data_IF_602765751385
#
_entry.id   IF_602765751385
#
_cell.length_a   1.000
_cell.length_b   1.000
_cell.length_c   1.000
_cell.angle_alpha   90.00
_cell.angle_beta   90.00
_cell.angle_gamma   90.00
#
_symmetry.space_group_name_H-M   'P 1'
#
loop_
_entity.id
_entity.type
_entity.pdbx_description
1 polymer ?
#
# COMPACT_ATOMS: atom_id res chain seq x y z
N UNK A 1 27.06 13.09 15.92
CA UNK A 1 26.95 14.49 14.97
C UNK A 1 27.06 13.89 13.87
N UNK A 2 25.59 12.92 13.72
CA UNK A 2 25.56 12.14 12.55
C UNK A 2 24.24 11.73 11.94
N UNK A 3 23.22 12.26 13.13
CA UNK A 3 22.18 11.85 13.34
C UNK A 3 21.25 13.17 12.19
N UNK A 4 21.85 14.13 12.16
CA UNK A 4 20.83 15.24 11.06
C UNK A 4 20.32 15.45 10.30
N UNK A 5 20.73 14.33 9.24
CA UNK A 5 20.48 13.75 8.20
C UNK A 5 20.26 12.49 7.60
N UNK A 6 19.44 11.94 8.09
CA UNK A 6 18.91 10.51 8.28
C UNK A 6 17.11 11.15 6.94
N UNK A 7 17.80 10.26 5.77
CA UNK A 7 16.36 10.55 5.10
C UNK A 7 15.06 9.92 5.57
N UNK A 8 14.68 9.67 6.24
CA UNK A 8 13.70 8.84 7.13
C UNK A 8 13.47 8.91 8.29
N UNK A 9 13.86 10.08 9.31
CA UNK A 9 14.14 10.65 10.55
C UNK A 9 12.86 9.69 11.34
N UNK A 10 11.66 9.35 11.02
CA UNK A 10 10.48 8.84 11.67
C UNK A 10 10.59 7.51 11.46
N UNK A 11 11.14 6.56 10.29
CA UNK A 11 10.95 5.58 10.24
C UNK A 11 11.70 4.50 10.71
N UNK A 12 12.07 3.32 11.43
CA UNK A 12 12.82 2.59 12.48
C UNK A 12 13.95 2.41 11.32
N UNK A 13 15.00 2.26 12.11
CA UNK A 13 16.41 1.89 11.32
C UNK A 13 16.48 0.41 10.92
N UNK A 14 16.52 0.38 9.69
CA UNK A 14 16.18 -1.23 9.06
C UNK A 14 17.72 -1.81 9.69
N UNK A 15 18.60 -1.74 9.97
CA UNK A 15 19.85 -2.06 10.30
C UNK A 15 19.45 -2.90 11.54
N UNK A 16 19.40 -1.69 12.72
CA UNK A 16 19.28 -1.98 13.76
C UNK A 16 17.19 -2.56 14.56
N UNK A 17 16.58 -2.28 13.25
CA UNK A 17 15.22 -2.44 13.83
C UNK A 17 14.64 -3.47 12.83
N UNK A 18 15.66 -4.39 12.20
CA UNK A 18 15.24 -5.09 11.23
C UNK A 18 14.01 -5.91 11.24
N UNK A 19 13.26 -6.32 12.26
CA UNK A 19 12.20 -7.13 12.39
C UNK A 19 10.75 -6.21 12.03
N UNK A 20 10.89 -5.20 11.75
CA UNK A 20 9.57 -4.39 11.41
C UNK A 20 9.63 -4.20 10.04
N UNK A 21 10.35 -4.99 9.40
CA UNK A 21 10.65 -5.13 8.04
C UNK A 21 10.88 -6.81 7.06
N UNK A 22 10.66 -7.31 8.54
CA UNK A 22 10.75 -8.53 8.41
C UNK A 22 9.60 -9.01 7.28
N UNK A 23 9.90 -10.04 6.48
CA UNK A 23 8.67 -10.72 5.55
C UNK A 23 7.82 -9.76 4.83
N UNK A 24 7.75 -8.04 4.88
CA UNK A 24 6.95 -7.10 4.30
C UNK A 24 6.45 -8.01 3.37
N UNK A 25 7.50 -8.16 2.21
CA UNK A 25 6.81 -8.33 0.52
C UNK A 25 5.89 -9.70 0.46
N UNK A 26 6.26 -10.24 1.41
CA UNK A 26 5.65 -11.72 1.05
C UNK A 26 4.33 -11.39 1.98
N UNK A 27 3.87 -10.91 3.36
CA UNK A 27 3.09 -10.18 3.77
C UNK A 27 2.09 -9.07 2.90
N UNK A 28 2.91 -8.04 2.33
CA UNK A 28 2.27 -7.27 1.28
C UNK A 28 1.14 -8.24 -0.05
N UNK A 29 2.41 -9.44 -0.75
CA UNK A 29 1.71 -10.00 -1.59
C UNK A 29 0.33 -11.02 -1.10
N UNK A 30 0.12 -11.60 -0.07
CA UNK A 30 -0.74 -11.87 0.66
C UNK A 30 -1.67 -11.02 1.11
N UNK A 31 -1.68 -9.83 1.47
CA UNK A 31 -2.38 -8.80 1.65
C UNK A 31 -3.41 -8.35 0.67
N UNK A 32 -2.41 -8.14 -0.89
CA UNK A 32 -2.70 -8.07 -1.92
C UNK A 32 -3.74 -9.12 -2.75
N UNK A 33 -3.70 -10.05 -2.61
CA UNK A 33 -4.13 -10.92 -3.09
C UNK A 33 -5.60 -11.21 -2.03
N UNK A 34 -5.82 -10.85 -0.81
CA UNK A 34 -6.89 -10.69 0.23
C UNK A 34 -7.38 -9.77 -0.15
N UNK A 35 -7.14 -8.04 -0.37
CA UNK A 35 -7.47 -7.25 -1.10
C UNK A 35 -8.22 -7.29 -2.44
N UNK A 36 -7.86 -8.40 -3.34
CA UNK A 36 -8.19 -8.02 -4.54
C UNK A 36 -9.22 -8.96 -4.83
N UNK A 37 -9.70 -9.87 -3.94
CA UNK A 37 -10.70 -10.80 -3.15
C UNK A 37 -12.03 -9.28 -2.48
N UNK A 38 -11.35 -8.77 -1.66
CA UNK A 38 -12.45 -7.91 -1.26
C UNK A 38 -12.94 -6.93 -2.34
N UNK A 39 -11.99 -6.05 -3.31
CA UNK A 39 -12.49 -5.57 -4.18
C UNK A 39 -13.33 -5.79 -5.05
N UNK A 40 -12.76 -7.14 -5.50
CA UNK A 40 -13.72 -8.11 -6.25
C UNK A 40 -15.37 -8.07 -6.10
N UNK A 41 -15.34 -9.00 -4.76
CA UNK A 41 -16.58 -8.97 -4.33
C UNK A 41 -17.33 -7.61 -4.50
N UNK A 42 -16.77 -6.54 -3.83
CA UNK A 42 -17.33 -4.82 -4.00
C UNK A 42 -17.60 -4.79 -5.25
N UNK A 43 -16.87 -4.71 -6.41
CA UNK A 43 -17.45 -4.32 -7.72
C UNK A 43 -18.37 -5.58 -8.15
N UNK A 44 -18.88 -6.66 -7.81
CA UNK A 44 -19.76 -8.19 -8.09
C UNK A 44 -20.69 -7.42 -7.30
N UNK A 45 -21.11 -6.61 -6.06
CA UNK A 45 -21.95 -5.66 -5.75
C UNK A 45 -22.37 -4.71 -6.22
N UNK A 46 -21.75 -3.92 -6.55
CA UNK A 46 -22.30 -2.69 -7.72
C UNK A 46 -22.82 -3.17 -8.55
N UNK A 47 -21.50 -4.15 -9.33
CA UNK A 47 -22.59 -4.41 -10.49
C UNK A 47 -24.07 -4.28 -11.06
N UNK A 48 -25.12 -4.84 -10.05
CA UNK A 48 -26.35 -4.61 -10.55
C UNK A 48 -27.20 -3.31 -10.48
N UNK A 49 -26.94 -2.86 -9.26
CA UNK A 49 -26.72 -0.96 -9.52
C UNK A 49 -26.26 0.04 -10.97
N UNK A 50 -25.59 -1.09 -11.59
CA UNK A 50 -24.92 -0.40 -13.17
C UNK A 50 -26.36 -0.71 -13.99
N UNK A 51 -27.35 -1.55 -13.54
CA UNK A 51 -27.98 -2.18 -14.80
C UNK A 51 -26.94 -2.96 -15.68
N UNK A 52 -26.22 -3.41 -14.98
CA UNK A 52 -24.83 -4.77 -15.86
C UNK A 52 -24.34 -3.93 -17.02
N UNK A 53 -24.17 -2.58 -17.26
CA UNK A 53 -23.62 -2.10 -17.75
C UNK A 53 -22.25 -1.59 -17.75
N UNK A 54 -21.90 -2.17 -16.33
CA UNK A 54 -20.24 -2.27 -15.83
C UNK A 54 -19.96 -3.35 -16.35
N UNK A 55 -20.46 -4.50 -17.00
CA UNK A 55 -19.69 -5.13 -17.60
C UNK A 55 -18.73 -5.02 -18.74
N UNK A 56 -19.09 -3.69 -19.55
CA UNK A 56 -18.33 -3.26 -20.33
C UNK A 56 -17.34 -2.43 -20.31
N UNK A 57 -17.25 -2.13 -19.05
CA UNK A 57 -15.93 -1.09 -18.56
C UNK A 57 -15.74 -1.67 -17.35
N UNK A 58 -15.60 -2.98 -17.01
CA UNK A 58 -15.44 -3.60 -15.60
C UNK A 58 -14.40 -3.43 -15.16
N UNK A 59 -12.85 -3.28 -15.69
CA UNK A 59 -11.28 -2.51 -15.77
C UNK A 59 -11.54 -1.33 -15.17
N UNK A 60 -12.61 -0.41 -15.31
CA UNK A 60 -12.74 0.63 -15.06
C UNK A 60 -13.23 0.86 -13.84
N UNK A 61 -14.39 0.37 -13.24
CA UNK A 61 -15.43 0.17 -12.64
C UNK A 61 -14.09 -0.70 -10.96
N UNK A 62 -13.61 -1.82 -11.51
CA UNK A 62 -12.76 -1.98 -10.77
C UNK A 62 -11.93 -1.09 -9.81
N UNK A 63 -10.84 -0.37 -11.08
CA UNK A 63 -9.98 0.60 -10.80
C UNK A 63 -10.35 1.78 -9.61
N UNK A 64 -12.05 2.15 -9.90
CA UNK A 64 -12.53 2.93 -8.85
C UNK A 64 -13.42 2.68 -7.69
N UNK A 65 -13.64 1.10 -8.02
CA UNK A 65 -14.06 0.68 -6.58
C UNK A 65 -12.84 -0.11 -5.54
N UNK A 66 -11.71 -0.11 -6.06
CA UNK A 66 -10.25 -0.61 -5.49
C UNK A 66 -9.80 1.13 -4.72
N UNK A 67 -10.07 2.25 -6.28
CA UNK A 67 -9.32 3.45 -5.35
C UNK A 67 -10.00 3.50 -3.94
N UNK A 68 -11.14 3.76 -4.07
CA UNK A 68 -12.18 4.07 -3.01
C UNK A 68 -11.62 3.38 -1.89
N UNK A 69 -12.25 2.03 -2.15
CA UNK A 69 -11.86 1.04 -1.23
C UNK A 69 -10.47 1.13 -0.25
N UNK A 70 -9.33 1.58 -0.81
CA UNK A 70 -7.82 2.03 -0.69
C UNK A 70 -7.44 3.19 0.44
N UNK A 71 -8.00 4.28 -0.18
CA UNK A 71 -8.33 5.26 0.28
C UNK A 71 -9.39 5.80 1.73
N UNK A 72 -10.36 5.05 1.95
CA UNK A 72 -10.56 5.07 3.13
C UNK A 72 -10.45 3.75 3.96
N UNK A 73 -9.71 2.80 3.60
CA UNK A 73 -9.15 1.66 4.41
C UNK A 73 -7.56 2.58 4.60
N UNK A 74 -6.82 2.94 4.14
CA UNK A 74 -5.74 3.70 4.76
C UNK A 74 -5.73 4.72 5.49
N UNK A 75 -6.93 5.72 4.98
CA UNK A 75 -6.89 7.13 5.78
C UNK A 75 -7.42 6.73 7.42
N UNK A 76 -8.03 5.02 7.36
CA UNK A 76 -9.46 5.52 8.41
C UNK A 76 -8.26 4.57 9.09
N UNK A 77 -6.90 3.69 9.12
CA UNK A 77 -6.20 2.56 9.70
C UNK A 77 -4.62 2.55 9.43
N UNK A 78 -4.60 3.62 8.64
CA UNK A 78 -2.91 3.56 7.94
C UNK A 78 -2.50 2.16 6.93
N UNK A 79 -3.80 1.29 7.02
CA UNK A 79 -3.96 -0.11 6.05
C UNK A 79 -5.04 -0.27 5.53
N UNK A 80 -4.66 -1.08 4.67
CA UNK A 80 -6.12 -1.76 3.73
C UNK A 80 -6.56 -2.99 4.92
N UNK A 81 -7.58 -3.63 4.50
CA UNK A 81 -7.86 -4.65 5.43
C UNK A 81 -6.98 -5.68 5.43
N UNK A 82 -6.45 -6.14 4.18
CA UNK A 82 -5.94 -6.99 3.28
C UNK A 82 -3.99 -6.64 4.57
N UNK A 83 -3.86 -5.39 4.40
CA UNK A 83 -2.68 -5.41 5.06
C UNK A 83 -2.50 -5.56 6.79
N UNK A 84 -3.96 -4.79 7.29
CA UNK A 84 -4.47 -5.12 8.55
C UNK A 84 -4.16 -6.63 9.29
N UNK A 85 -5.00 -7.51 8.44
CA UNK A 85 -4.81 -8.75 8.44
C UNK A 85 -3.23 -9.69 8.68
N UNK A 86 -2.56 -8.92 8.04
CA UNK A 86 -0.95 -9.58 7.71
C UNK A 86 0.46 -8.47 8.87
N UNK A 87 -0.57 -7.86 9.86
CA UNK A 87 -0.26 -6.80 10.95
C UNK A 87 1.17 -6.02 10.58
N UNK A 88 0.58 -5.41 9.18
CA UNK A 88 1.44 -4.25 8.38
C UNK A 88 0.57 -2.92 8.38
N UNK A 89 1.32 -2.18 8.47
CA UNK A 89 0.90 -1.06 8.75
C UNK A 89 1.86 0.03 7.86
N UNK A 90 1.36 0.85 6.96
CA UNK A 90 1.88 1.98 6.11
C UNK A 90 2.03 3.55 7.36
N UNK A 91 3.61 3.64 7.05
CA UNK A 91 3.84 5.40 7.98
C UNK A 91 4.44 6.17 7.15
N UNK A 92 4.35 7.47 7.03
CA UNK A 92 5.35 8.10 6.45
C UNK A 92 6.68 8.55 6.88
N UNK A 93 7.16 9.35 5.95
CA UNK A 93 8.98 9.54 6.52
C UNK A 93 8.79 10.40 7.60
N UNK A 94 7.97 10.75 8.31
CA UNK A 94 8.17 11.22 9.38
C UNK A 94 7.67 10.23 10.86
N UNK A 95 7.49 8.82 10.30
CA UNK A 95 6.75 7.76 11.46
C UNK A 95 5.14 8.06 11.66
N UNK A 96 5.08 9.17 11.32
CA UNK A 96 3.00 9.32 11.37
C UNK A 96 2.27 8.11 10.42
N UNK A 97 0.87 7.59 11.04
CA UNK A 97 -0.01 7.10 10.27
C UNK A 97 -0.40 8.34 9.08
N UNK A 98 -0.75 7.40 8.42
CA UNK A 98 -1.17 8.00 7.16
C UNK A 98 -2.93 9.16 6.87
N UNK A 99 -2.49 10.00 7.14
CA UNK A 99 -3.94 10.96 6.80
C UNK A 99 -4.35 10.65 6.27
N UNK A 100 -5.57 11.52 4.98
CA UNK A 100 -6.12 11.43 3.91
C UNK A 100 -5.37 11.71 3.35
N UNK A 101 -4.89 12.71 2.75
CA UNK A 101 -4.08 13.19 1.96
C UNK A 101 -2.76 12.24 1.57
N UNK A 102 -2.72 11.23 2.23
CA UNK A 102 -1.11 10.15 1.93
C UNK A 102 -2.20 9.24 1.30
N UNK A 103 -3.23 8.86 2.44
CA UNK A 103 -3.92 7.46 1.50
C UNK A 103 -4.09 7.65 0.39
N UNK A 104 -4.39 8.83 -0.22
CA UNK A 104 -5.01 9.37 -1.74
C UNK A 104 -3.57 9.44 -2.43
N UNK A 105 -2.68 9.90 -2.34
CA UNK A 105 -1.64 10.13 -2.86
C UNK A 105 -0.63 8.52 -3.56
N UNK A 106 -0.63 7.74 -1.88
CA UNK A 106 -0.12 6.55 -2.05
C UNK A 106 -1.05 5.69 -2.82
N UNK A 107 -2.42 5.66 -2.80
CA UNK A 107 -3.23 5.00 -3.88
C UNK A 107 -3.48 5.42 -5.20
N UNK A 108 -2.82 6.73 -5.48
CA UNK A 108 -2.64 7.40 -6.95
C UNK A 108 -1.82 6.64 -7.36
N UNK A 109 -0.48 6.56 -7.03
CA UNK A 109 0.94 6.24 -7.16
C UNK A 109 0.69 5.39 -7.37
N UNK A 110 0.29 4.37 -6.59
CA UNK A 110 -0.21 2.61 -6.89
C UNK A 110 -0.88 2.27 -7.82
N UNK A 111 -1.83 3.06 -8.31
CA UNK A 111 -3.22 2.69 -8.65
C UNK A 111 -2.21 2.97 -10.33
N UNK A 112 -1.32 3.99 -10.71
CA UNK A 112 -0.81 4.42 -11.64
C UNK A 112 0.19 3.74 -11.56
N UNK A 113 1.64 2.73 -10.74
CA UNK A 113 2.01 1.45 -10.72
C UNK A 113 1.47 0.24 -12.00
N UNK A 114 1.07 0.13 -10.78
CA UNK A 114 -0.13 -1.11 -11.39
C UNK A 114 -0.69 -1.14 -12.87
N UNK A 115 -1.03 0.03 -13.42
CA UNK A 115 -1.69 0.25 -14.72
C UNK A 115 -0.71 -0.29 -15.59
N UNK A 116 0.40 -0.19 -15.54
CA UNK A 116 2.05 -0.29 -16.11
C UNK A 116 2.48 -1.73 -15.71
N UNK A 117 3.08 -3.04 -16.73
CA UNK A 117 3.85 -3.90 -15.87
C UNK A 117 4.76 -3.44 -15.71
N UNK A 118 5.73 -2.26 -16.26
CA UNK A 118 7.09 -2.40 -16.27
C UNK A 118 7.89 -1.62 -14.60
N UNK A 119 6.66 -0.33 -14.13
CA UNK A 119 6.78 -0.15 -12.74
C UNK A 119 6.58 -1.21 -11.85
N UNK A 120 5.57 -1.91 -12.09
CA UNK A 120 4.88 -3.40 -10.85
C UNK A 120 6.20 -3.58 -10.91
N UNK A 121 6.95 -4.36 -11.95
CA UNK A 121 8.09 -5.03 -11.51
C UNK A 121 9.33 -4.67 -10.95
N UNK A 122 8.99 -3.08 -11.53
CA UNK A 122 10.46 -2.37 -10.94
C UNK A 122 10.22 -2.56 -9.17
N UNK A 123 8.93 -2.34 -9.19
CA UNK A 123 8.41 -2.05 -7.61
C UNK A 123 8.50 -3.21 -6.91
N UNK A 124 8.45 -4.69 -7.68
CA UNK A 124 8.45 -5.88 -6.69
C UNK A 124 9.57 -6.01 -6.27
N UNK A 125 10.95 -5.97 -7.56
CA UNK A 125 12.27 -6.03 -7.44
C UNK A 125 12.95 -5.00 -6.29
N UNK A 126 12.10 -4.01 -6.17
CA UNK A 126 12.71 -2.86 -4.91
C UNK A 126 12.57 -3.53 -3.39
N UNK A 127 11.09 -3.93 -3.69
CA UNK A 127 10.52 -4.49 -1.90
C UNK A 127 11.52 -5.53 -1.73
N UNK A 128 11.94 -6.42 -2.95
CA UNK A 128 13.04 -7.87 -2.24
C UNK A 128 14.27 -6.87 -1.99
N UNK A 129 15.07 -6.19 -2.90
CA UNK A 129 16.14 -5.43 -2.49
C UNK A 129 16.58 -4.65 -1.37
N UNK A 130 15.39 -3.52 -1.27
CA UNK A 130 15.74 -2.65 -0.69
C UNK A 130 15.95 -2.62 0.99
N UNK A 131 16.36 -2.09 1.72
CA UNK A 131 16.29 -2.81 3.26
C UNK A 131 14.75 -1.76 3.89
N UNK A 132 14.14 -1.36 3.58
CA UNK A 132 12.79 -1.07 4.13
C UNK A 132 11.76 -1.84 3.26
N UNK A 133 11.99 -2.60 2.52
CA UNK A 133 11.11 -3.12 1.93
C UNK A 133 10.00 -2.27 0.71
N UNK A 134 10.58 -1.08 0.18
CA UNK A 134 9.65 -0.02 -0.41
C UNK A 134 9.54 -0.19 -1.61
N UNK A 135 8.13 -0.48 -2.22
CA UNK A 135 7.82 -0.47 -3.73
C UNK A 135 8.44 1.31 -3.89
N UNK A 136 8.60 1.11 -5.74
CA UNK A 136 8.36 2.46 -6.15
C UNK A 136 7.53 3.08 -5.52
N UNK A 137 6.36 3.64 -5.85
CA UNK A 137 5.66 4.70 -5.07
C UNK A 137 5.74 4.53 -4.05
N UNK A 138 6.13 3.62 -2.75
CA UNK A 138 6.32 3.71 -1.56
C UNK A 138 7.88 4.88 -1.42
N UNK A 139 8.30 4.18 -2.19
CA UNK A 139 9.97 5.63 -2.43
C UNK A 139 9.54 6.83 -2.76
N UNK A 140 8.71 7.35 -3.89
CA UNK A 140 8.66 8.28 -4.24
C UNK A 140 7.88 9.27 -3.15
N UNK A 141 6.79 8.81 -2.50
CA UNK A 141 6.45 9.32 -1.21
C UNK A 141 7.14 9.28 -0.10
N UNK A 142 8.19 8.32 0.04
CA UNK A 142 9.23 8.51 1.39
C UNK A 142 8.42 7.62 2.47
N UNK A 143 7.41 7.03 2.05
CA UNK A 143 6.68 5.94 2.81
C UNK A 143 7.05 4.89 2.93
N UNK A 144 6.96 3.92 4.31
CA UNK A 144 7.38 2.62 4.05
C UNK A 144 5.96 1.55 4.75
N UNK A 145 5.96 0.18 4.17
CA UNK A 145 5.07 -0.67 4.99
C UNK A 145 6.23 -1.56 5.92
N UNK A 146 5.65 -1.44 6.97
CA UNK A 146 6.03 -1.85 8.59
C UNK A 146 5.65 -2.74 9.20
N UNK A 147 5.97 -3.73 9.77
CA UNK A 147 5.17 -4.90 10.86
C UNK A 147 4.50 -4.16 12.24
N UNK A 148 3.30 -4.06 12.46
CA UNK A 148 2.92 -3.35 13.39
C UNK A 148 3.32 -3.81 14.69
N UNK A 149 4.01 -3.12 15.29
CA UNK A 149 4.92 -3.26 16.60
C UNK A 149 4.74 -2.04 17.69
N UNK A 150 4.69 -2.76 19.08
CA UNK A 150 4.58 -1.20 19.89
C UNK A 150 6.00 -0.86 20.00
N UNK A 151 6.16 0.56 19.57
CA UNK A 151 6.97 1.25 19.30
C UNK A 151 7.26 2.54 20.05
#
# INVERSE_FOLDING_TARGET
>A
MSDMIAPYPGLPDPDRNAEFYADIPVKRAIAWVVDALIVFLLTLLVLPFTAFTGLFFYPFLWLVVSFVYRVLTISGGSATLGMRLMSVELRTWRGERFGLGDAFMHTLLYSLCLSFLIPQLISMGMMLTTARAQGLHDLALGTAAINRGRW
#
